data_IF_291183562617
#
_entry.id   IF_291183562617
#
_cell.length_a   1.000
_cell.length_b   1.000
_cell.length_c   1.000
_cell.angle_alpha   90.00
_cell.angle_beta   90.00
_cell.angle_gamma   90.00
#
_symmetry.space_group_name_H-M   'P 1'
#
loop_
_entity.id
_entity.type
_entity.pdbx_description
1 polymer ?
#
# COMPACT_ATOMS: atom_id res chain seq x y z
N UNK A 1 -6.30 -16.15 7.57
CA UNK A 1 -5.18 -16.69 7.63
C UNK A 1 -4.62 -16.28 9.14
N UNK A 2 -3.39 -17.67 9.34
CA UNK A 2 -2.80 -17.86 10.49
C UNK A 2 -2.14 -16.39 11.23
N UNK A 3 -2.16 -15.40 10.63
CA UNK A 3 -1.07 -14.19 10.64
C UNK A 3 -1.09 -13.05 10.30
N UNK A 4 -3.02 -12.57 10.55
CA UNK A 4 -3.70 -11.48 10.54
C UNK A 4 -2.78 -10.03 10.54
N UNK A 5 -1.85 -9.99 11.54
CA UNK A 5 -1.07 -8.85 12.08
C UNK A 5 0.40 -8.99 11.69
N UNK A 6 0.38 -10.34 10.85
CA UNK A 6 2.08 -10.13 9.60
C UNK A 6 1.12 -8.84 8.77
N UNK A 7 -0.23 -9.19 8.15
CA UNK A 7 -0.65 -8.51 7.17
C UNK A 7 -0.61 -7.18 7.19
N UNK A 8 -1.04 -6.90 8.16
CA UNK A 8 -1.24 -5.05 8.73
C UNK A 8 0.24 -4.49 9.00
N UNK A 9 1.17 -5.22 9.63
CA UNK A 9 2.50 -4.91 9.72
C UNK A 9 3.19 -4.86 8.27
N UNK A 10 2.76 -5.52 7.57
CA UNK A 10 3.37 -5.03 5.99
C UNK A 10 2.82 -4.11 5.17
N UNK A 11 1.28 -3.66 5.46
CA UNK A 11 0.87 -2.23 5.05
C UNK A 11 1.28 -1.14 5.92
N UNK A 12 1.68 -1.43 6.85
CA UNK A 12 2.33 0.18 7.92
C UNK A 12 3.77 -0.13 7.36
N UNK A 13 4.23 -1.15 7.18
CA UNK A 13 5.81 -0.37 6.79
C UNK A 13 5.64 -0.24 5.12
N UNK A 14 4.85 -0.70 4.54
CA UNK A 14 5.16 0.19 2.58
C UNK A 14 4.49 1.51 3.08
N UNK A 15 3.33 1.96 4.00
CA UNK A 15 2.84 3.11 4.09
C UNK A 15 4.27 3.86 4.57
N UNK A 16 4.61 3.28 5.82
CA UNK A 16 5.95 4.31 6.06
C UNK A 16 7.30 4.56 4.76
N UNK A 17 7.20 3.75 4.31
CA UNK A 17 8.46 3.84 3.18
C UNK A 17 8.04 4.50 1.98
N UNK A 18 6.74 4.48 1.99
CA UNK A 18 5.89 5.87 1.12
C UNK A 18 6.77 7.43 1.37
N UNK A 19 6.27 7.53 2.65
CA UNK A 19 5.85 8.59 4.08
C UNK A 19 6.93 9.03 3.58
N UNK A 20 8.09 8.10 4.64
CA UNK A 20 9.74 8.27 4.25
C UNK A 20 10.33 8.49 2.84
N UNK A 21 10.04 8.14 1.55
CA UNK A 21 10.64 8.74 0.61
C UNK A 21 9.88 9.81 0.15
N UNK A 22 8.53 10.53 0.55
CA UNK A 22 8.08 11.82 -0.18
C UNK A 22 8.53 12.63 1.12
N UNK A 23 9.13 12.23 2.35
CA UNK A 23 9.57 13.58 3.61
C UNK A 23 11.13 13.90 2.88
N UNK A 24 11.75 12.63 2.43
CA UNK A 24 13.14 12.49 2.44
C UNK A 24 13.23 13.42 0.75
N UNK A 25 12.43 13.58 -0.22
CA UNK A 25 12.31 14.43 -1.21
C UNK A 25 12.25 15.33 -1.26
N UNK A 26 11.23 15.62 -0.14
CA UNK A 26 10.90 17.28 0.53
C UNK A 26 11.99 18.08 0.55
N UNK A 27 13.00 16.88 2.06
CA UNK A 27 14.03 17.63 2.19
C UNK A 27 15.36 17.71 1.76
N UNK A 28 15.64 17.07 0.72
CA UNK A 28 16.45 17.58 -0.29
C UNK A 28 16.23 18.64 -1.52
N UNK A 29 14.70 19.11 -1.26
CA UNK A 29 14.50 20.07 -2.31
C UNK A 29 14.15 19.89 -3.27
N UNK A 30 13.25 18.34 -4.10
CA UNK A 30 12.95 17.72 -4.80
C UNK A 30 11.87 18.01 -4.44
N UNK A 31 11.19 18.87 -5.78
CA UNK A 31 9.76 19.40 -5.56
C UNK A 31 8.80 17.92 -6.47
N UNK A 32 8.39 16.55 -5.26
CA UNK A 32 8.06 15.59 -6.01
C UNK A 32 6.67 15.97 -5.17
N UNK A 33 5.74 16.09 -5.95
CA UNK A 33 3.94 16.43 -6.05
C UNK A 33 3.68 18.09 -5.61
N UNK A 34 4.45 19.04 -5.60
CA UNK A 34 3.90 20.16 -5.06
C UNK A 34 3.35 20.75 -6.56
N UNK A 35 3.62 20.28 -7.69
CA UNK A 35 2.97 20.77 -9.22
C UNK A 35 1.61 19.89 -9.14
N UNK A 36 0.82 20.81 -9.80
CA UNK A 36 -0.71 20.37 -10.07
C UNK A 36 -0.55 19.40 -10.89
N UNK A 37 0.09 18.81 -11.90
CA UNK A 37 0.39 17.65 -12.23
C UNK A 37 0.73 16.44 -11.76
N UNK A 38 1.30 16.63 -10.57
CA UNK A 38 1.88 15.50 -9.54
C UNK A 38 1.14 15.31 -8.78
N UNK A 39 -0.30 15.64 -8.63
CA UNK A 39 -0.93 14.89 -7.93
C UNK A 39 -1.44 13.58 -8.39
N UNK A 40 -1.76 13.54 -9.54
CA UNK A 40 -1.86 11.70 -9.79
C UNK A 40 -1.14 11.12 -9.13
N UNK A 41 0.56 11.14 -9.70
CA UNK A 41 1.15 10.07 -9.19
C UNK A 41 1.77 9.89 -8.11
N UNK A 42 1.51 11.02 -6.79
CA UNK A 42 1.71 10.66 -5.49
C UNK A 42 0.28 10.16 -5.05
N UNK A 43 -0.90 10.45 -5.29
CA UNK A 43 -2.18 9.43 -5.17
C UNK A 43 -1.89 8.11 -5.68
N UNK A 44 -1.26 7.71 -6.68
CA UNK A 44 -1.12 6.44 -6.87
C UNK A 44 -0.13 5.90 -6.14
N UNK A 45 1.19 6.46 -5.81
CA UNK A 45 2.16 5.73 -4.96
C UNK A 45 1.71 5.72 -3.51
N UNK A 46 0.80 6.31 -3.20
CA UNK A 46 -0.16 6.43 -1.75
C UNK A 46 -1.25 5.29 -1.74
N UNK A 47 -1.78 4.74 -2.86
CA UNK A 47 -3.32 4.33 -3.02
C UNK A 47 -2.57 2.43 -3.51
N UNK A 48 -1.69 2.68 -4.54
CA UNK A 48 -1.39 1.14 -5.26
C UNK A 48 -1.12 0.17 -4.20
N UNK A 49 -0.19 0.85 -3.24
CA UNK A 49 0.50 -0.71 -1.98
C UNK A 49 -0.71 -0.96 -1.24
N UNK A 50 -2.04 -0.09 -1.34
CA UNK A 50 -2.90 -0.47 -0.46
C UNK A 50 -4.06 -1.13 -1.27
N UNK A 51 -4.40 -0.79 -2.13
CA UNK A 51 -4.93 -1.44 -2.84
C UNK A 51 -4.52 -2.96 -3.28
N UNK A 52 -3.42 -3.41 -3.54
CA UNK A 52 -2.41 -4.28 -3.95
C UNK A 52 -3.12 -5.16 -2.75
N UNK A 53 -2.61 -4.77 -1.07
CA UNK A 53 -3.22 -5.46 0.26
C UNK A 53 -4.73 -5.74 0.14
N UNK A 54 -5.77 -4.97 -0.34
CA UNK A 54 -7.11 -5.09 -0.28
C UNK A 54 -7.47 -6.47 -0.94
N UNK A 55 -6.55 -6.14 -2.26
CA UNK A 55 -7.07 -7.26 -3.47
C UNK A 55 -6.56 -8.15 -3.08
N UNK A 56 -5.22 -8.79 -2.36
CA UNK A 56 -4.46 -10.17 -2.03
C UNK A 56 -5.77 -10.63 -1.01
N UNK A 57 -6.04 -9.59 0.53
CA UNK A 57 -7.01 -9.92 1.54
C UNK A 57 -8.16 -10.36 0.42
N UNK A 58 -8.93 -10.24 -0.69
CA UNK A 58 -10.10 -10.54 -0.95
C UNK A 58 -9.89 -11.60 -1.48
N UNK A 59 -8.88 -11.80 -2.54
CA UNK A 59 -8.29 -13.37 -3.12
C UNK A 59 -8.39 -14.31 -1.79
N UNK A 60 -7.80 -14.40 -0.74
CA UNK A 60 -7.52 -14.87 0.14
C UNK A 60 -8.44 -15.75 0.92
N UNK A 61 -9.46 -14.51 0.81
CA UNK A 61 -10.92 -15.25 1.45
C UNK A 61 -11.33 -15.77 0.27
N UNK A 62 -11.36 -15.28 -0.85
CA UNK A 62 -12.47 -16.75 -1.85
C UNK A 62 -11.72 -17.80 -2.04
N UNK A 63 -10.46 -17.81 -1.71
CA UNK A 63 -9.72 -18.94 -1.81
C UNK A 63 -10.06 -19.70 -0.52
N UNK A 64 -10.05 -19.47 0.89
CA UNK A 64 -10.43 -19.98 1.96
C UNK A 64 -11.75 -21.20 1.75
N UNK A 65 -12.58 -20.18 0.96
CA UNK A 65 -14.12 -20.61 0.74
C UNK A 65 -14.13 -21.37 0.24
N UNK A 66 -13.45 -21.63 -0.86
CA UNK A 66 -13.84 -22.58 -1.67
C UNK A 66 -12.93 -24.38 -1.14
N UNK A 67 -12.13 -23.91 0.04
CA UNK A 67 -11.43 -25.34 0.81
C UNK A 67 -12.53 -25.49 1.60
N UNK A 68 -13.48 -24.89 2.09
CA UNK A 68 -14.68 -25.51 3.19
C UNK A 68 -15.39 -26.00 2.69
N UNK A 69 -16.08 -26.25 1.39
CA UNK A 69 -16.84 -26.47 0.72
C UNK A 69 -16.46 -28.15 -0.48
N UNK A 70 -15.38 -28.89 -0.22
CA UNK A 70 -15.33 -30.01 -0.45
C UNK A 70 -15.07 -30.89 1.14
#
# INVERSE_FOLDING_TARGET
>A
MKNKTKFIKANLYALFAVLSILTFYDMVGIEIGKNVSSIIPNAFLMIAPQLGFVWYYWRSYSVKNKKVSV
#
